data_IF_004876811060
#
_entry.id   IF_004876811060
#
_cell.length_a   1.000
_cell.length_b   1.000
_cell.length_c   1.000
_cell.angle_alpha   90.00
_cell.angle_beta   90.00
_cell.angle_gamma   90.00
#
_symmetry.space_group_name_H-M   'P 1'
#
loop_
_entity.id
_entity.type
_entity.pdbx_description
1 polymer ?
#
# COMPACT_ATOMS: atom_id res chain seq x y z
N UNK A 1 -15.88 40.58 3.37
CA UNK A 1 -14.53 39.87 3.38
C UNK A 1 -14.62 39.63 1.81
N UNK A 2 -13.47 39.55 1.35
CA UNK A 2 -13.27 38.83 -0.25
C UNK A 2 -11.95 37.90 -0.14
N UNK A 3 -12.33 36.75 -1.09
CA UNK A 3 -10.68 35.89 -1.10
C UNK A 3 -10.82 35.75 -2.46
N UNK A 4 -10.09 35.27 -3.21
CA UNK A 4 -9.77 34.98 -4.96
C UNK A 4 -8.87 33.76 -5.23
N UNK A 5 -8.94 33.30 -6.04
CA UNK A 5 -8.96 31.50 -6.78
C UNK A 5 -7.38 31.17 -6.52
N UNK A 6 -6.88 29.92 -6.74
CA UNK A 6 -6.20 29.10 -7.30
C UNK A 6 -6.18 28.18 -8.13
N UNK A 7 -5.94 27.76 -9.33
CA UNK A 7 -5.81 26.89 -10.73
C UNK A 7 -5.29 25.80 -10.60
N UNK A 8 -5.87 24.71 -10.72
CA UNK A 8 -4.79 23.63 -10.75
C UNK A 8 -4.74 23.08 -12.62
N UNK A 9 -3.91 22.43 -12.71
CA UNK A 9 -2.91 22.07 -13.63
C UNK A 9 -3.14 20.62 -13.79
N UNK A 10 -3.74 20.29 -15.29
CA UNK A 10 -3.66 19.17 -15.99
C UNK A 10 -2.28 18.38 -16.82
N UNK A 11 -1.61 17.30 -16.32
CA UNK A 11 -0.12 17.18 -17.05
C UNK A 11 -1.11 15.43 -17.96
N UNK A 12 -0.78 15.67 -19.01
CA UNK A 12 -1.32 14.34 -20.01
C UNK A 12 0.60 14.00 -20.39
N UNK A 13 0.26 12.52 -20.37
CA UNK A 13 1.78 11.71 -20.22
C UNK A 13 1.84 10.71 -21.47
N UNK A 14 2.72 10.87 -22.58
CA UNK A 14 2.37 10.04 -24.01
C UNK A 14 3.08 8.87 -23.23
N UNK A 15 2.29 8.07 -23.93
CA UNK A 15 3.62 6.11 -23.66
C UNK A 15 3.93 6.07 -25.60
N UNK A 16 5.29 5.62 -25.60
CA UNK A 16 5.57 5.26 -27.19
C UNK A 16 5.70 3.77 -26.86
N UNK A 17 5.47 3.11 -27.65
CA UNK A 17 5.22 1.80 -27.85
C UNK A 17 6.61 0.91 -28.74
N UNK A 18 7.46 0.30 -28.49
CA UNK A 18 8.87 0.59 -29.44
C UNK A 18 8.65 -1.61 -29.36
N UNK A 19 8.62 -2.20 -30.47
CA UNK A 19 8.47 -3.59 -31.20
C UNK A 19 9.58 -3.74 -31.79
N UNK A 20 10.29 -4.97 -31.14
CA UNK A 20 11.73 -5.29 -31.54
C UNK A 20 11.00 -6.39 -32.66
N UNK A 21 11.80 -6.70 -34.06
CA UNK A 21 11.49 -7.82 -35.11
C UNK A 21 12.83 -8.07 -34.92
N UNK A 22 13.10 -9.44 -34.52
CA UNK A 22 14.80 -10.11 -34.83
C UNK A 22 14.34 -10.99 -36.33
N UNK A 23 15.17 -10.79 -36.57
CA UNK A 23 15.63 -11.64 -38.02
C UNK A 23 16.86 -11.97 -38.22
N UNK A 24 17.42 -12.40 -38.78
CA UNK A 24 17.39 -14.10 -39.67
C UNK A 24 18.25 -15.18 -39.74
N UNK A 25 18.51 -16.43 -40.53
CA UNK A 25 19.41 -17.13 -41.20
C UNK A 25 19.78 -18.50 -40.49
N UNK A 26 19.04 -18.85 -41.88
CA UNK A 26 19.99 -19.88 -42.75
C UNK A 26 18.97 -20.80 -43.61
N UNK A 27 19.30 -20.26 -44.83
CA UNK A 27 18.63 -21.65 -46.08
C UNK A 27 19.12 -23.18 -45.71
N UNK A 28 17.94 -24.19 -46.38
CA UNK A 28 18.72 -24.97 -46.57
C UNK A 28 19.25 -25.41 -47.53
N UNK A 29 20.81 -25.96 -47.33
CA UNK A 29 21.61 -26.88 -48.07
C UNK A 29 21.30 -28.24 -47.88
N UNK A 30 20.83 -28.54 -48.71
CA UNK A 30 20.38 -30.54 -49.18
C UNK A 30 21.97 -31.16 -48.99
N UNK A 31 22.21 -31.99 -48.39
CA UNK A 31 23.12 -32.61 -48.43
C UNK A 31 22.99 -33.79 -49.20
N UNK A 32 24.01 -33.99 -50.18
CA UNK A 32 23.99 -35.09 -51.51
C UNK A 32 24.13 -36.41 -50.63
N UNK A 33 23.55 -37.51 -51.22
CA UNK A 33 23.24 -38.75 -50.65
C UNK A 33 24.62 -39.62 -50.71
N UNK A 34 25.02 -39.64 -49.84
CA UNK A 34 25.92 -40.70 -49.36
C UNK A 34 25.56 -42.01 -49.53
N UNK A 35 25.46 -42.53 -50.93
CA UNK A 35 26.06 -43.82 -50.52
C UNK A 35 27.26 -44.28 -49.85
N UNK A 36 26.69 -45.45 -48.82
CA UNK A 36 27.11 -46.25 -47.99
C UNK A 36 27.69 -47.29 -48.75
N UNK A 37 29.11 -47.48 -49.07
CA UNK A 37 29.69 -49.46 -49.87
C UNK A 37 29.39 -50.24 -49.19
N UNK A 38 28.36 -51.06 -49.20
CA UNK A 38 28.29 -52.32 -48.91
C UNK A 38 29.51 -52.89 -48.61
N UNK A 39 30.15 -53.36 -47.11
CA UNK A 39 31.11 -53.82 -47.26
C UNK A 39 31.39 -55.15 -47.64
N UNK A 40 31.70 -55.41 -48.44
CA UNK A 40 32.11 -57.33 -48.53
C UNK A 40 32.82 -57.45 -48.22
N UNK A 41 32.83 -58.55 -47.17
CA UNK A 41 34.07 -59.13 -46.37
C UNK A 41 34.45 -58.66 -45.21
N UNK A 42 33.75 -59.46 -44.19
CA UNK A 42 34.57 -59.43 -42.93
C UNK A 42 34.24 -60.83 -42.17
N UNK A 43 34.44 -62.10 -42.43
CA UNK A 43 34.26 -63.20 -41.46
C UNK A 43 34.72 -62.80 -40.27
N UNK A 44 34.34 -62.01 -39.64
CA UNK A 44 34.60 -62.11 -38.26
C UNK A 44 33.94 -61.67 -37.23
N UNK A 45 33.37 -62.23 -35.97
CA UNK A 45 32.59 -61.84 -35.33
C UNK A 45 33.40 -60.90 -34.51
N UNK A 46 33.10 -59.77 -34.68
CA UNK A 46 33.09 -58.74 -33.97
C UNK A 46 31.98 -58.29 -32.90
N UNK A 47 31.60 -59.56 -31.74
CA UNK A 47 31.28 -59.00 -30.72
C UNK A 47 32.07 -58.74 -29.61
N UNK A 48 31.99 -57.92 -29.89
CA UNK A 48 32.34 -56.66 -28.66
C UNK A 48 30.45 -56.81 -27.84
N UNK A 49 30.84 -57.84 -26.74
CA UNK A 49 29.35 -57.90 -26.31
C UNK A 49 29.12 -56.65 -25.42
N UNK A 50 28.70 -55.56 -25.89
CA UNK A 50 27.83 -54.60 -25.48
C UNK A 50 27.27 -55.22 -24.57
N UNK A 51 27.77 -54.78 -23.40
CA UNK A 51 27.00 -54.48 -22.04
C UNK A 51 25.90 -53.78 -21.98
N UNK A 52 24.78 -54.25 -22.23
CA UNK A 52 23.54 -53.20 -21.69
C UNK A 52 23.51 -52.53 -20.52
N UNK A 53 23.73 -53.25 -19.98
CA UNK A 53 23.12 -53.29 -18.42
C UNK A 53 24.34 -52.21 -17.87
N UNK A 54 25.51 -52.54 -17.97
CA UNK A 54 26.64 -51.83 -17.97
C UNK A 54 26.00 -50.32 -18.85
N UNK A 55 25.98 -49.79 -19.73
CA UNK A 55 25.28 -49.09 -20.79
C UNK A 55 24.08 -48.63 -20.36
N UNK A 56 23.20 -49.12 -19.97
CA UNK A 56 21.77 -48.74 -19.50
C UNK A 56 22.55 -47.69 -17.61
N UNK A 57 22.76 -48.56 -17.02
CA UNK A 57 23.72 -47.78 -15.59
C UNK A 57 24.57 -46.70 -15.73
N UNK A 58 25.36 -46.83 -16.63
CA UNK A 58 25.92 -45.24 -17.43
C UNK A 58 25.30 -44.01 -17.56
N UNK A 59 24.00 -44.13 -18.36
CA UNK A 59 23.38 -43.19 -18.81
C UNK A 59 22.14 -42.91 -18.10
N UNK A 60 21.57 -43.71 -17.21
CA UNK A 60 20.85 -43.63 -15.85
C UNK A 60 21.42 -42.99 -15.23
N UNK A 61 23.09 -42.99 -14.84
CA UNK A 61 23.35 -41.86 -13.59
C UNK A 61 23.92 -40.99 -14.51
N UNK A 62 24.63 -40.63 -15.19
CA UNK A 62 25.16 -39.22 -15.81
C UNK A 62 23.58 -38.44 -16.01
N UNK A 63 22.78 -38.60 -16.86
CA UNK A 63 21.34 -37.78 -16.52
C UNK A 63 20.43 -37.72 -15.35
N UNK A 64 20.82 -38.94 -14.13
CA UNK A 64 20.53 -37.96 -13.07
C UNK A 64 21.12 -36.96 -12.23
N UNK A 65 22.74 -37.47 -12.50
CA UNK A 65 23.84 -36.08 -11.91
C UNK A 65 23.02 -34.87 -12.55
N UNK A 66 23.19 -34.80 -13.96
CA UNK A 66 23.03 -33.37 -14.39
C UNK A 66 21.64 -32.77 -14.32
N UNK A 67 20.38 -33.98 -14.16
CA UNK A 67 18.81 -32.97 -13.56
C UNK A 67 19.17 -32.37 -11.93
N UNK A 68 20.36 -33.41 -11.43
CA UNK A 68 20.02 -33.13 -10.02
C UNK A 68 20.69 -31.98 -9.87
N UNK A 69 21.77 -31.24 -10.58
CA UNK A 69 22.64 -29.91 -10.36
C UNK A 69 21.76 -29.02 -10.89
N UNK A 70 20.60 -29.19 -12.16
CA UNK A 70 20.13 -27.67 -12.35
C UNK A 70 19.04 -27.77 -11.62
N UNK A 71 18.33 -29.29 -11.36
CA UNK A 71 17.26 -28.96 -9.70
C UNK A 71 17.62 -28.20 -8.86
N UNK A 72 18.92 -28.38 -8.18
CA UNK A 72 19.63 -28.06 -7.05
C UNK A 72 20.31 -26.72 -6.97
N UNK A 73 20.19 -25.69 -8.28
CA UNK A 73 20.62 -24.28 -8.63
C UNK A 73 19.18 -24.09 -8.55
N UNK A 74 18.34 -24.09 -9.21
CA UNK A 74 16.57 -23.72 -9.67
C UNK A 74 16.13 -23.39 -8.16
N UNK A 75 16.29 -24.32 -7.10
CA UNK A 75 15.76 -24.57 -5.85
C UNK A 75 16.82 -23.77 -4.80
N UNK A 76 18.07 -23.32 -5.31
CA UNK A 76 18.36 -22.41 -4.42
C UNK A 76 18.57 -20.88 -4.89
N UNK A 77 18.02 -20.67 -5.98
CA UNK A 77 17.88 -19.35 -6.33
C UNK A 77 16.52 -18.99 -6.28
N UNK A 78 15.38 -19.51 -6.14
CA UNK A 78 13.95 -19.61 -5.61
C UNK A 78 14.08 -19.10 -4.14
N UNK A 79 14.88 -20.32 -3.34
CA UNK A 79 14.72 -20.05 -1.86
C UNK A 79 15.50 -18.60 -1.50
N UNK A 80 16.44 -18.32 -2.20
CA UNK A 80 17.19 -16.83 -2.35
C UNK A 80 16.32 -15.58 -2.13
N UNK A 81 15.59 -15.73 -3.82
CA UNK A 81 14.38 -14.75 -4.07
C UNK A 81 13.02 -14.76 -2.87
N UNK A 82 12.86 -15.97 -2.28
CA UNK A 82 11.81 -15.94 -1.02
C UNK A 82 12.12 -15.20 0.32
N UNK A 83 14.00 -15.44 0.11
CA UNK A 83 14.17 -14.71 1.57
C UNK A 83 14.04 -13.29 0.93
N UNK A 84 14.41 -12.63 -0.10
CA UNK A 84 14.05 -11.27 -0.76
C UNK A 84 12.61 -10.91 0.22
N UNK A 85 11.74 -11.54 -0.69
CA UNK A 85 10.31 -11.40 -0.94
C UNK A 85 9.94 -10.86 0.55
N UNK A 86 10.37 -12.05 1.58
CA UNK A 86 10.03 -12.01 3.29
C UNK A 86 10.11 -10.86 3.69
N UNK A 87 11.67 -9.95 3.54
CA UNK A 87 12.22 -9.01 4.22
C UNK A 87 11.48 -7.74 3.36
N UNK A 88 11.00 -7.77 2.33
CA UNK A 88 10.45 -6.30 1.31
C UNK A 88 9.32 -6.56 2.00
N UNK A 89 8.48 -7.94 2.65
CA UNK A 89 6.52 -8.07 2.95
C UNK A 89 6.66 -7.14 4.44
N UNK A 90 7.86 -7.82 5.33
CA UNK A 90 8.40 -7.13 6.19
C UNK A 90 8.34 -5.60 6.94
N UNK A 91 9.12 -5.32 5.66
CA UNK A 91 9.84 -4.09 5.80
C UNK A 91 8.48 -3.11 5.13
N UNK A 92 7.63 -3.39 4.62
CA UNK A 92 6.35 -2.96 4.02
C UNK A 92 5.60 -2.89 5.15
N UNK A 93 5.18 -4.04 6.04
CA UNK A 93 4.06 -3.81 7.23
C UNK A 93 4.63 -2.87 7.74
N UNK A 94 6.06 -2.89 8.22
CA UNK A 94 6.32 -1.90 9.32
C UNK A 94 6.36 -0.75 9.11
N UNK A 95 6.42 0.23 8.21
CA UNK A 95 5.80 1.28 7.65
C UNK A 95 4.33 1.53 7.44
N UNK A 96 3.88 0.33 6.91
CA UNK A 96 2.26 1.06 6.55
C UNK A 96 1.55 0.87 8.27
N UNK A 97 2.29 -0.02 9.38
CA UNK A 97 1.55 -0.02 10.70
C UNK A 97 2.22 1.31 11.35
N UNK A 98 3.29 2.09 10.89
CA UNK A 98 3.79 3.33 11.40
C UNK A 98 2.84 4.26 10.62
N UNK A 99 2.21 4.18 9.39
CA UNK A 99 1.69 5.22 8.50
C UNK A 99 0.38 5.34 8.97
N UNK A 100 -0.33 4.00 9.47
CA UNK A 100 -1.78 3.86 10.28
C UNK A 100 -1.85 4.94 11.14
N UNK A 101 -0.51 4.66 12.12
CA UNK A 101 -0.84 4.83 13.78
C UNK A 101 -0.88 6.63 13.27
N UNK A 102 0.22 7.34 12.17
CA UNK A 102 -0.08 8.87 12.19
C UNK A 102 -0.80 9.19 11.28
N UNK A 103 -1.50 8.58 10.64
CA UNK A 103 -2.86 8.74 10.25
C UNK A 103 -4.26 8.87 11.43
N UNK A 104 -3.99 8.27 11.65
CA UNK A 104 -4.75 7.97 13.35
C UNK A 104 -4.55 9.35 14.15
N UNK A 105 -3.34 9.48 14.75
CA UNK A 105 -3.23 10.33 15.39
C UNK A 105 -3.62 12.01 14.82
N UNK A 106 -3.22 12.25 13.29
CA UNK A 106 -3.87 13.09 12.57
C UNK A 106 -5.52 13.78 12.68
N UNK A 107 -5.83 12.34 12.50
CA UNK A 107 -7.24 12.76 11.95
C UNK A 107 -7.88 12.49 13.86
N UNK A 108 -7.60 12.07 14.61
CA UNK A 108 -8.05 12.58 16.04
C UNK A 108 -7.72 13.88 16.79
N UNK A 109 -6.81 14.67 16.32
CA UNK A 109 -6.48 16.12 16.39
C UNK A 109 -7.48 16.94 15.80
N UNK A 110 -7.38 16.72 14.31
CA UNK A 110 -8.29 17.46 13.53
C UNK A 110 -9.48 17.30 13.66
N UNK A 111 -10.11 15.79 14.12
CA UNK A 111 -11.09 15.48 14.50
C UNK A 111 -11.79 16.55 16.02
N UNK A 112 -11.12 17.33 17.06
CA UNK A 112 -10.92 17.32 17.92
C UNK A 112 -11.85 18.93 17.69
N UNK A 113 -12.50 19.56 17.03
CA UNK A 113 -13.26 20.73 16.88
C UNK A 113 -14.01 20.67 18.71
N UNK A 114 -13.24 21.67 19.55
CA UNK A 114 -14.09 21.63 20.93
C UNK A 114 -15.79 22.21 20.62
N UNK A 115 -16.45 21.13 20.96
CA UNK A 115 -18.35 21.56 20.90
C UNK A 115 -18.04 23.13 21.95
N UNK A 116 -18.70 23.43 21.55
CA UNK A 116 -18.82 25.28 22.61
C UNK A 116 -20.52 25.33 22.59
N UNK A 117 -20.91 25.21 23.62
CA UNK A 117 -22.36 25.01 23.90
C UNK A 117 -22.69 25.75 25.30
N UNK A 118 -23.28 26.70 25.51
CA UNK A 118 -23.76 26.43 27.14
C UNK A 118 -25.90 26.85 26.90
N UNK A 119 -25.83 26.26 28.23
CA UNK A 119 -27.54 26.40 28.99
C UNK A 119 -27.57 27.22 29.98
N UNK A 120 -27.62 27.95 30.53
CA UNK A 120 -28.20 28.47 31.65
C UNK A 120 -29.57 28.85 31.97
N UNK A 121 -30.34 28.86 33.22
CA UNK A 121 -32.13 29.29 33.33
C UNK A 121 -31.54 30.45 34.46
N UNK A 122 -32.73 30.97 35.05
CA UNK A 122 -32.92 31.77 36.18
C UNK A 122 -32.54 32.75 36.26
N UNK A 123 -33.49 33.80 35.66
CA UNK A 123 -32.82 35.21 36.00
C UNK A 123 -32.32 34.98 36.73
N UNK A 124 -31.07 35.69 37.65
CA UNK A 124 -30.92 36.61 39.37
C UNK A 124 -31.90 37.88 38.76
N UNK A 125 -33.33 38.00 39.08
CA UNK A 125 -33.96 39.11 39.51
C UNK A 125 -33.17 40.44 40.26
N UNK A 126 -32.34 41.54 39.49
CA UNK A 126 -32.47 42.63 40.45
C UNK A 126 -33.28 43.47 40.39
N UNK A 127 -33.86 44.47 40.87
CA UNK A 127 -35.37 45.09 40.95
C UNK A 127 -34.77 46.12 39.78
N UNK A 128 -33.68 46.57 39.58
CA UNK A 128 -33.52 47.50 38.15
C UNK A 128 -32.47 46.90 37.57
N UNK A 129 -33.17 46.43 36.27
CA UNK A 129 -31.76 45.20 35.32
C UNK A 129 -31.22 46.29 34.09
N UNK A 130 -32.44 47.32 34.04
CA UNK A 130 -32.12 48.43 33.03
C UNK A 130 -30.46 48.41 32.49
N UNK A 131 -29.78 48.71 32.44
CA UNK A 131 -28.71 48.72 31.42
C UNK A 131 -27.34 47.53 32.18
N UNK A 132 -27.94 46.83 32.88
CA UNK A 132 -27.47 45.70 33.91
C UNK A 132 -27.18 44.13 33.17
N UNK A 133 -26.45 43.87 33.24
CA UNK A 133 -25.73 42.02 32.41
C UNK A 133 -26.75 40.99 33.41
N UNK A 134 -27.76 40.53 32.21
CA UNK A 134 -28.85 39.03 32.81
C UNK A 134 -27.91 38.32 33.23
N UNK A 135 -27.91 37.76 34.73
CA UNK A 135 -27.29 36.41 35.34
C UNK A 135 -27.93 35.54 35.35
N UNK A 136 -27.44 34.47 34.78
CA UNK A 136 -28.72 33.39 34.86
C UNK A 136 -27.51 32.18 35.63
N UNK A 137 -27.62 32.01 36.68
CA UNK A 137 -26.78 31.51 38.05
C UNK A 137 -26.90 29.68 37.99
N UNK A 138 -27.79 29.44 37.07
CA UNK A 138 -28.04 27.90 37.14
C UNK A 138 -27.94 27.44 35.44
N UNK A 139 -26.22 26.61 35.63
CA UNK A 139 -26.03 26.03 34.39
C UNK A 139 -26.53 25.11 34.65
N UNK A 140 -26.77 24.55 33.09
CA UNK A 140 -27.18 23.05 32.55
C UNK A 140 -26.51 23.15 31.86
N UNK A 141 -25.59 23.35 30.99
CA UNK A 141 -24.53 23.03 30.25
C UNK A 141 -23.57 24.22 30.03
N UNK A 142 -21.93 23.69 30.08
CA UNK A 142 -21.10 24.82 29.37
C UNK A 142 -20.04 24.18 28.76
N UNK A 143 -20.42 23.64 27.83
CA UNK A 143 -19.45 22.78 27.36
C UNK A 143 -18.32 23.71 26.55
N UNK A 144 -16.76 24.04 27.02
CA UNK A 144 -16.01 25.11 26.43
C UNK A 144 -15.80 26.04 27.28
N UNK A 145 -16.46 26.09 28.41
CA UNK A 145 -16.17 26.93 29.70
C UNK A 145 -16.52 28.28 29.69
N UNK A 146 -16.97 28.55 28.69
CA UNK A 146 -17.62 29.93 27.94
C UNK A 146 -18.36 31.12 28.55
N UNK A 147 -19.42 30.54 29.42
CA UNK A 147 -20.02 31.11 30.19
C UNK A 147 -20.05 31.12 31.75
N UNK A 148 -19.85 32.20 32.07
CA UNK A 148 -19.57 32.31 33.71
C UNK A 148 -20.84 32.62 34.33
N UNK A 149 -21.45 31.75 34.92
CA UNK A 149 -22.49 31.91 36.10
C UNK A 149 -22.52 33.51 36.90
N UNK A 150 -22.03 33.79 37.20
CA UNK A 150 -21.54 34.53 38.22
C UNK A 150 -21.47 36.15 37.73
N UNK A 151 -21.00 36.53 36.92
CA UNK A 151 -20.98 37.25 35.51
C UNK A 151 -22.09 37.75 34.64
N UNK A 152 -22.25 36.43 33.85
CA UNK A 152 -23.26 36.53 33.22
C UNK A 152 -22.68 36.58 31.78
N UNK A 153 -21.40 36.45 31.17
CA UNK A 153 -20.78 36.65 30.17
C UNK A 153 -20.28 35.61 29.75
N UNK A 154 -20.44 35.89 28.32
CA UNK A 154 -19.94 34.42 27.37
C UNK A 154 -18.93 35.01 26.79
N UNK A 155 -17.72 34.26 27.08
CA UNK A 155 -16.16 34.29 26.42
C UNK A 155 -16.51 33.87 25.54
N UNK A 156 -15.95 34.14 23.85
CA UNK A 156 -15.79 33.47 23.16
C UNK A 156 -14.49 32.33 23.41
N UNK A 157 -14.53 30.84 22.99
CA UNK A 157 -13.31 30.14 23.64
C UNK A 157 -12.49 29.31 22.39
N UNK A 158 -13.24 29.88 20.80
CA UNK A 158 -12.90 29.57 19.71
C UNK A 158 -12.95 30.72 18.81
N UNK A 159 -12.50 30.73 17.89
CA UNK A 159 -13.28 31.29 16.40
C UNK A 159 -13.95 30.52 15.76
N UNK A 160 -15.12 31.53 15.34
CA UNK A 160 -16.42 30.50 14.97
C UNK A 160 -17.69 31.37 14.82
N UNK A 161 -18.46 30.82 14.39
CA UNK A 161 -20.24 30.86 14.69
C UNK A 161 -20.79 30.46 15.51
N UNK A 162 -21.55 31.50 16.12
CA UNK A 162 -22.22 31.49 17.14
C UNK A 162 -23.65 31.96 17.23
N UNK A 163 -24.43 30.54 17.91
CA UNK A 163 -25.74 31.41 17.48
C UNK A 163 -26.19 31.50 19.55
N UNK A 164 -26.94 32.28 19.86
CA UNK A 164 -27.46 33.18 20.95
C UNK A 164 -29.04 33.10 21.09
N UNK A 165 -29.86 32.03 21.69
CA UNK A 165 -30.97 32.32 22.22
C UNK A 165 -31.59 32.12 23.44
N UNK A 166 -32.55 33.36 23.82
CA UNK A 166 -32.61 33.56 25.06
C UNK A 166 -34.61 33.43 24.99
N UNK A 167 -34.95 32.57 25.93
CA UNK A 167 -36.83 32.85 26.52
C UNK A 167 -36.62 33.22 27.23
N UNK A 168 -37.59 34.27 27.91
CA UNK A 168 -38.37 34.98 28.78
C UNK A 168 -39.46 34.71 29.19
N UNK A 169 -39.96 34.29 30.12
CA UNK A 169 -41.43 33.70 30.44
C UNK A 169 -42.09 34.58 31.06
N UNK A 170 -43.16 35.28 30.85
CA UNK A 170 -43.92 36.38 31.76
C UNK A 170 -43.82 35.85 33.02
#
# INVERSE_FOLDING_TARGET
>A
MKFSHGKVYSVAVMIIIVTGCFGDVSQGQQCPNFEVPLLNSMDAPLVAKLDIAKLTSHLKLNFHEEIRKELEYAVKDIISDIGKLKDETKQLHEIIEEKVANVAKELKENLTTPTVIFKARDLRFDANVIGKTLVFPNMIVNNGDGYDTTSGVFTVPSSGVYLFHCTVMP
#
